data_IF_232356056392
#
_entry.id   IF_232356056392
#
_cell.length_a   1.000
_cell.length_b   1.000
_cell.length_c   1.000
_cell.angle_alpha   90.00
_cell.angle_beta   90.00
_cell.angle_gamma   90.00
#
_symmetry.space_group_name_H-M   'P 1'
#
loop_
_entity.id
_entity.type
_entity.pdbx_description
1 polymer ?
#
# COMPACT_ATOMS: atom_id res chain seq x y z
N UNK A 1 -0.56 -19.53 17.94
CA UNK A 1 -0.42 -18.97 16.45
C UNK A 1 0.45 -17.94 16.95
N UNK A 2 1.92 -18.04 16.04
CA UNK A 2 2.55 -16.67 16.00
C UNK A 2 1.60 -14.91 16.07
N UNK A 3 1.87 -14.18 16.44
CA UNK A 3 1.18 -12.68 16.17
C UNK A 3 2.14 -12.22 15.43
N UNK A 4 1.70 -12.33 13.62
CA UNK A 4 1.97 -11.56 12.79
C UNK A 4 2.22 -10.62 13.29
N UNK A 5 3.22 -9.49 12.91
CA UNK A 5 3.98 -8.39 12.89
C UNK A 5 2.42 -7.62 12.09
N UNK A 6 2.00 -5.98 12.71
CA UNK A 6 1.17 -5.55 12.39
C UNK A 6 2.11 -4.15 11.39
N UNK A 7 1.42 -4.39 10.13
CA UNK A 7 2.67 -3.00 9.12
C UNK A 7 1.70 -1.93 9.10
N UNK A 8 2.32 -0.93 9.18
CA UNK A 8 1.72 0.38 8.86
C UNK A 8 1.35 0.85 7.22
N UNK A 9 0.63 2.30 7.41
CA UNK A 9 0.56 2.64 5.85
C UNK A 9 1.92 3.17 5.31
N UNK A 10 2.16 3.35 6.24
CA UNK A 10 3.93 3.80 5.51
C UNK A 10 4.23 2.73 4.77
N UNK A 11 4.62 1.49 5.70
CA UNK A 11 5.20 0.11 5.29
C UNK A 11 4.20 -0.40 4.10
N UNK A 12 3.05 -0.27 4.21
CA UNK A 12 2.49 -0.93 3.07
C UNK A 12 2.84 -0.26 1.99
N UNK A 13 2.66 1.22 2.09
CA UNK A 13 2.80 1.78 0.25
C UNK A 13 4.05 1.79 -0.17
N UNK A 14 5.40 1.49 1.07
CA UNK A 14 6.54 1.27 0.75
C UNK A 14 6.83 -0.08 -0.17
N UNK A 15 6.02 -0.81 0.85
CA UNK A 15 5.87 -2.23 0.03
C UNK A 15 5.02 -2.58 -1.67
N UNK A 16 3.79 -2.06 -1.64
CA UNK A 16 3.02 -2.00 -2.43
C UNK A 16 3.86 -0.96 -3.84
N UNK A 17 4.22 0.12 -3.82
CA UNK A 17 5.42 0.43 -4.57
C UNK A 17 6.53 -0.02 -5.56
N UNK A 18 7.03 -0.94 -5.01
CA UNK A 18 8.26 -2.08 -5.46
C UNK A 18 7.48 -3.03 -6.24
N UNK A 19 6.56 -3.21 -6.01
CA UNK A 19 4.99 -4.14 -7.01
C UNK A 19 4.80 -3.28 -8.37
N UNK A 20 5.15 -2.28 -8.07
CA UNK A 20 4.83 -0.94 -9.45
C UNK A 20 3.28 -0.45 -8.53
N UNK A 21 2.64 -0.55 -7.89
CA UNK A 21 1.67 0.30 -7.70
C UNK A 21 1.87 1.74 -7.21
N UNK A 22 1.18 2.51 -7.66
CA UNK A 22 1.43 4.26 -7.24
C UNK A 22 -0.28 4.56 -6.74
N UNK A 23 -0.19 5.77 -5.89
CA UNK A 23 -1.24 6.19 -5.69
C UNK A 23 -1.84 7.21 -6.13
N UNK A 24 -3.09 6.85 -6.23
CA UNK A 24 -4.00 7.51 -8.17
C UNK A 24 -5.04 8.49 -6.95
N UNK A 25 -5.58 8.39 -5.73
CA UNK A 25 -6.48 9.16 -4.94
C UNK A 25 -6.23 8.73 -3.45
N UNK A 26 -6.62 9.84 -2.50
CA UNK A 26 -6.91 9.52 -1.26
C UNK A 26 -8.18 10.25 -0.98
N UNK A 27 -8.69 9.64 -0.01
CA UNK A 27 -10.02 10.44 0.84
C UNK A 27 -10.15 9.82 2.04
N UNK A 28 -9.91 10.59 2.75
CA UNK A 28 -9.49 10.59 4.60
C UNK A 28 -8.45 9.58 4.58
N UNK A 29 -8.87 7.95 5.47
CA UNK A 29 -8.07 7.51 5.25
C UNK A 29 -7.78 6.25 4.54
N UNK A 30 -8.74 6.35 3.74
CA UNK A 30 -8.38 5.56 2.49
C UNK A 30 -7.92 6.08 1.24
N UNK A 31 -6.74 4.78 1.00
CA UNK A 31 -6.14 5.43 -0.05
C UNK A 31 -6.14 4.34 -1.21
N UNK A 32 -6.20 5.14 -2.75
CA UNK A 32 -6.59 4.49 -3.83
C UNK A 32 -5.30 4.15 -4.16
N UNK A 33 -5.22 2.87 -4.75
CA UNK A 33 -3.78 2.19 -5.35
C UNK A 33 -4.11 1.91 -6.95
N UNK A 34 -3.00 2.25 -7.71
CA UNK A 34 -3.42 1.91 -9.56
C UNK A 34 -2.01 1.09 -9.51
N UNK A 35 -1.85 -0.36 -10.15
CA UNK A 35 -0.63 -0.94 -10.64
C UNK A 35 -0.48 -0.07 -12.27
N UNK A 36 0.63 0.20 -11.79
CA UNK A 36 0.93 1.06 -13.41
C UNK A 36 1.92 0.02 -14.24
N UNK A 37 1.41 -0.47 -15.17
CA UNK A 37 1.85 -0.98 -16.14
C UNK A 37 1.17 -2.63 -15.84
N UNK A 38 1.02 -3.57 -17.17
CA UNK A 38 1.34 -4.76 -17.00
C UNK A 38 2.25 -5.24 -18.26
#
# INVERSE_FOLDING_TARGET
MPKLRRLTAKELLAIFARFGFAIVSQRGSHIKLMRMGA
#
